data_IF_124938114600
#
_entry.id   IF_124938114600
#
_cell.length_a   1.000
_cell.length_b   1.000
_cell.length_c   1.000
_cell.angle_alpha   90.00
_cell.angle_beta   90.00
_cell.angle_gamma   90.00
#
_symmetry.space_group_name_H-M   'P 1'
#
loop_
_entity.id
_entity.type
_entity.pdbx_description
1 polymer ?
#
# COMPACT_ATOMS: atom_id res chain seq x y z
N UNK A 1 19.68 -22.59 18.82
CA UNK A 1 18.87 -23.07 17.57
C UNK A 1 18.11 -22.16 17.29
N UNK A 2 18.03 -20.90 16.62
CA UNK A 2 16.81 -19.85 16.02
C UNK A 2 17.68 -19.57 14.51
N UNK A 3 18.96 -19.33 14.89
CA UNK A 3 19.96 -18.69 14.03
C UNK A 3 19.83 -19.84 12.21
N UNK A 4 19.82 -20.84 12.59
CA UNK A 4 20.36 -21.83 11.57
C UNK A 4 18.74 -21.72 10.83
N UNK A 5 17.67 -21.92 11.42
CA UNK A 5 16.42 -21.99 10.59
C UNK A 5 16.09 -20.82 9.62
N UNK A 6 16.42 -19.53 10.66
CA UNK A 6 16.79 -18.37 9.19
C UNK A 6 17.67 -18.34 8.06
N UNK A 7 18.69 -18.88 8.03
CA UNK A 7 19.39 -18.66 7.03
C UNK A 7 18.75 -20.40 5.80
N UNK A 8 18.03 -20.96 6.47
CA UNK A 8 17.44 -21.59 5.45
C UNK A 8 16.11 -21.57 5.31
N UNK A 9 15.14 -20.68 5.14
CA UNK A 9 14.42 -19.86 5.32
C UNK A 9 14.81 -18.77 3.98
N UNK A 10 15.77 -18.08 4.40
CA UNK A 10 15.96 -17.31 3.34
C UNK A 10 16.64 -17.46 1.72
N UNK A 11 17.30 -19.16 2.21
CA UNK A 11 17.73 -19.74 1.16
C UNK A 11 16.95 -20.67 0.24
N UNK A 12 15.71 -20.93 0.97
CA UNK A 12 14.39 -21.25 0.25
C UNK A 12 13.80 -20.12 -0.37
N UNK A 13 12.99 -18.88 -0.04
CA UNK A 13 12.59 -17.82 -0.87
C UNK A 13 13.82 -17.33 -1.90
N UNK A 14 14.87 -17.40 -1.53
CA UNK A 14 15.96 -16.92 -2.50
C UNK A 14 16.12 -18.03 -3.94
N UNK A 15 15.66 -19.27 -3.45
CA UNK A 15 15.56 -20.11 -4.63
C UNK A 15 13.95 -20.32 -5.43
N UNK A 16 13.18 -19.74 -4.62
CA UNK A 16 11.58 -19.34 -4.75
C UNK A 16 11.79 -18.29 -6.18
N UNK A 17 12.08 -17.04 -5.92
CA UNK A 17 12.70 -16.40 -6.69
C UNK A 17 13.45 -16.36 -7.67
N UNK A 18 14.60 -17.07 -7.46
CA UNK A 18 15.52 -17.43 -8.72
C UNK A 18 14.79 -18.42 -9.77
N UNK A 19 14.02 -19.37 -9.08
CA UNK A 19 13.69 -20.42 -10.14
C UNK A 19 12.22 -19.98 -10.81
N UNK A 20 11.28 -19.42 -10.44
CA UNK A 20 10.63 -18.83 -11.13
C UNK A 20 11.29 -17.31 -12.13
N UNK A 21 12.30 -16.94 -12.18
CA UNK A 21 13.31 -15.92 -13.21
C UNK A 21 13.67 -17.17 -13.73
N UNK A 22 14.11 -18.36 -14.04
CA UNK A 22 14.73 -19.00 -14.70
C UNK A 22 14.15 -19.41 -15.76
N UNK A 23 12.53 -19.38 -15.56
CA UNK A 23 11.81 -20.32 -16.45
C UNK A 23 11.01 -18.82 -17.85
N UNK A 24 11.75 -17.40 -17.12
CA UNK A 24 11.00 -16.31 -17.53
C UNK A 24 12.04 -15.52 -18.12
N UNK A 25 13.74 -15.67 -18.03
CA UNK A 25 14.54 -14.80 -19.26
C UNK A 25 14.85 -13.73 -18.56
N UNK A 26 14.65 -13.14 -17.39
CA UNK A 26 15.14 -11.70 -16.62
C UNK A 26 16.31 -12.34 -15.42
N UNK A 27 16.88 -11.12 -15.23
CA UNK A 27 18.32 -11.18 -14.03
C UNK A 27 17.67 -10.90 -12.58
N UNK A 28 17.21 -10.69 -12.22
CA UNK A 28 17.11 -9.98 -10.68
C UNK A 28 18.07 -10.05 -9.59
N UNK A 29 18.66 -8.43 -9.36
CA UNK A 29 19.76 -8.24 -8.41
C UNK A 29 18.59 -7.39 -7.25
N UNK A 30 18.93 -8.50 -6.14
CA UNK A 30 18.59 -8.19 -4.38
C UNK A 30 19.06 -7.57 -4.02
N UNK A 31 18.62 -6.40 -3.34
CA UNK A 31 19.34 -5.19 -2.06
C UNK A 31 18.60 -5.65 -1.59
N UNK A 32 18.96 -6.44 0.06
CA UNK A 32 18.17 -6.31 1.46
C UNK A 32 18.66 -5.29 1.74
N UNK A 33 17.66 -4.13 2.19
CA UNK A 33 18.29 -3.34 3.71
C UNK A 33 17.01 -3.16 4.28
N UNK A 34 16.42 -3.17 5.54
CA UNK A 34 15.51 -3.19 6.35
C UNK A 34 15.01 -4.80 5.95
N UNK A 35 13.61 -4.98 6.35
CA UNK A 35 12.73 -6.22 6.39
C UNK A 35 12.19 -6.51 4.70
N UNK A 36 12.51 -5.00 3.95
CA UNK A 36 12.02 -5.11 2.35
C UNK A 36 13.19 -5.79 1.84
N UNK A 37 12.09 -6.54 0.58
CA UNK A 37 13.45 -6.91 -0.42
C UNK A 37 12.96 -5.69 -1.80
N UNK A 38 14.27 -4.97 -1.95
CA UNK A 38 14.24 -4.37 -3.34
C UNK A 38 14.46 -5.40 -4.23
N UNK A 39 13.60 -5.89 -4.96
CA UNK A 39 14.10 -6.45 -6.19
C UNK A 39 14.28 -5.49 -7.64
N UNK A 40 15.45 -5.15 -7.72
CA UNK A 40 15.83 -4.53 -9.06
C UNK A 40 15.96 -5.36 -10.39
N UNK A 41 15.23 -5.28 -11.01
CA UNK A 41 14.88 -6.45 -12.04
C UNK A 41 16.37 -5.93 -13.17
N UNK A 42 17.04 -7.03 -12.95
CA UNK A 42 18.94 -6.42 -13.79
C UNK A 42 18.57 -7.43 -15.68
N UNK A 43 17.44 -6.73 -16.31
CA UNK A 43 17.19 -6.69 -17.59
C UNK A 43 16.56 -5.11 -17.89
N UNK A 44 16.50 -4.13 -16.75
CA UNK A 44 16.22 -2.70 -17.21
C UNK A 44 17.05 -1.69 -16.15
N UNK A 45 18.09 -1.82 -16.27
CA UNK A 45 19.11 -0.58 -15.62
C UNK A 45 19.19 0.11 -16.19
N UNK A 46 17.79 0.82 -17.23
CA UNK A 46 17.59 2.03 -17.54
C UNK A 46 15.92 2.11 -17.35
N UNK A 47 15.44 2.20 -15.99
CA UNK A 47 13.90 1.83 -15.49
C UNK A 47 13.08 2.59 -15.94
N UNK A 48 13.53 3.91 -17.05
CA UNK A 48 12.42 4.70 -17.19
C UNK A 48 13.39 5.34 -18.63
N UNK A 49 12.42 5.19 -19.97
CA UNK A 49 13.33 5.63 -21.31
C UNK A 49 12.55 7.38 -20.49
N UNK A 50 13.76 8.21 -21.28
CA UNK A 50 13.72 9.94 -21.21
C UNK A 50 11.92 10.33 -21.03
N UNK A 51 11.05 9.89 -22.05
CA UNK A 51 9.59 10.35 -21.90
C UNK A 51 8.90 10.15 -20.83
N UNK A 52 9.42 8.57 -19.81
CA UNK A 52 8.84 8.11 -18.89
C UNK A 52 9.08 8.81 -17.49
N UNK A 53 10.12 9.38 -17.43
CA UNK A 53 10.48 10.35 -16.55
C UNK A 53 10.24 11.71 -16.40
N UNK A 54 10.05 12.33 -17.66
CA UNK A 54 9.45 13.03 -18.40
C UNK A 54 7.69 13.58 -17.44
N UNK A 55 6.90 12.45 -17.92
CA UNK A 55 5.68 12.61 -17.57
C UNK A 55 5.82 11.87 -15.96
N UNK A 56 6.27 11.73 -15.01
CA UNK A 56 6.57 11.08 -13.66
C UNK A 56 6.59 12.82 -13.31
N UNK A 57 7.69 13.75 -13.78
CA UNK A 57 7.74 14.86 -13.39
C UNK A 57 6.86 15.60 -13.77
N UNK A 58 5.79 15.67 -14.86
CA UNK A 58 4.53 16.35 -14.97
C UNK A 58 3.19 16.08 -14.95
N UNK A 59 3.13 14.52 -14.78
CA UNK A 59 1.77 14.06 -14.68
C UNK A 59 2.10 12.37 -13.65
N UNK A 60 2.38 12.67 -12.83
CA UNK A 60 2.81 11.50 -11.50
C UNK A 60 1.63 10.55 -11.17
N UNK A 61 0.57 11.45 -11.87
CA UNK A 61 -0.69 10.29 -11.69
C UNK A 61 -1.03 9.33 -13.06
N UNK A 62 -0.35 9.82 -13.94
CA UNK A 62 -0.69 9.26 -15.40
C UNK A 62 0.41 8.27 -15.31
N UNK A 63 1.71 8.67 -15.29
CA UNK A 63 2.63 7.64 -15.20
C UNK A 63 2.66 6.53 -13.85
N UNK A 64 1.97 6.81 -12.87
CA UNK A 64 1.55 5.95 -12.11
C UNK A 64 0.85 4.70 -11.85
N UNK A 65 -0.32 5.02 -12.77
CA UNK A 65 -1.40 5.14 -13.72
C UNK A 65 -1.19 3.60 -14.78
N UNK A 66 -0.49 3.90 -15.55
CA UNK A 66 0.30 3.14 -16.44
C UNK A 66 1.05 2.08 -16.04
N UNK A 67 1.81 2.69 -15.00
CA UNK A 67 2.86 1.62 -14.51
C UNK A 67 2.19 0.54 -14.02
N UNK A 68 1.16 0.78 -12.79
CA UNK A 68 0.02 -0.12 -11.85
C UNK A 68 -0.75 -0.84 -12.99
N UNK A 69 -1.30 -0.70 -14.27
CA UNK A 69 -2.09 -1.29 -14.99
C UNK A 69 -0.84 -2.19 -15.63
N UNK A 70 0.49 -1.80 -15.98
CA UNK A 70 0.93 -3.03 -16.17
C UNK A 70 1.50 -4.15 -15.24
N UNK A 71 2.10 -3.72 -13.90
CA UNK A 71 2.03 -4.76 -12.83
C UNK A 71 0.79 -5.52 -12.53
N UNK A 72 -0.06 -4.54 -12.69
CA UNK A 72 -1.32 -5.83 -12.25
C UNK A 72 -1.74 -6.82 -12.94
N UNK A 73 -1.06 -6.24 -14.49
CA UNK A 73 -0.98 -7.45 -15.75
C UNK A 73 -0.55 -8.57 -15.83
N UNK A 74 0.75 -8.03 -14.88
CA UNK A 74 1.71 -9.55 -14.80
C UNK A 74 1.41 -10.72 -14.21
N UNK A 75 0.95 -11.56 -14.73
CA UNK A 75 0.48 -12.90 -14.34
C UNK A 75 1.47 -13.67 -12.91
N UNK A 76 3.01 -13.27 -13.50
CA UNK A 76 3.85 -13.27 -12.55
C UNK A 76 3.89 -12.84 -11.48
N UNK A 77 3.68 -11.51 -11.43
CA UNK A 77 3.28 -10.91 -9.84
C UNK A 77 1.85 -10.75 -9.07
N UNK A 78 1.07 -11.28 -9.62
CA UNK A 78 -0.30 -11.66 -9.51
C UNK A 78 -0.47 -13.32 -8.66
N UNK A 79 0.55 -14.01 -9.03
CA UNK A 79 0.89 -15.24 -8.53
C UNK A 79 1.37 -15.25 -6.88
N UNK A 80 2.44 -13.78 -6.32
CA UNK A 80 3.11 -14.16 -5.41
C UNK A 80 2.55 -13.85 -4.21
N UNK A 81 1.37 -13.68 -3.80
CA UNK A 81 0.62 -13.41 -3.03
C UNK A 81 1.59 -12.41 -1.98
N UNK A 82 2.02 -11.20 -2.45
CA UNK A 82 2.98 -10.45 -1.86
C UNK A 82 2.15 -8.72 -1.65
N UNK A 83 2.17 -8.34 -1.03
CA UNK A 83 1.80 -6.46 -1.31
C UNK A 83 3.11 -5.91 -1.69
N UNK A 84 2.72 -4.85 -2.88
CA UNK A 84 3.23 -4.72 -4.24
C UNK A 84 2.82 -2.94 -3.60
N UNK A 85 3.33 -2.02 -3.68
CA UNK A 85 3.60 -0.50 -3.83
C UNK A 85 4.27 -0.20 -4.63
N UNK A 86 4.56 1.09 -5.34
CA UNK A 86 5.80 1.69 -5.82
C UNK A 86 6.30 2.94 -5.23
N UNK A 87 7.18 3.52 -5.45
CA UNK A 87 7.82 4.40 -5.54
C UNK A 87 7.86 5.55 -5.93
N UNK A 88 8.07 6.83 -6.51
CA UNK A 88 8.03 8.19 -7.12
C UNK A 88 9.44 7.43 -8.76
N UNK A 89 10.22 6.41 -8.66
CA UNK A 89 10.61 6.15 -9.59
C UNK A 89 10.19 4.97 -10.33
N UNK A 90 8.89 4.44 -10.31
CA UNK A 90 8.69 3.45 -10.42
C UNK A 90 9.21 1.98 -9.92
N UNK A 91 9.86 1.99 -8.90
CA UNK A 91 10.72 0.91 -8.42
C UNK A 91 9.34 0.39 -7.69
N UNK A 92 9.27 -0.97 -8.05
CA UNK A 92 8.70 -2.08 -6.73
C UNK A 92 8.87 -2.33 -5.52
N UNK A 93 8.11 -1.96 -4.58
CA UNK A 93 8.59 -2.09 -2.96
C UNK A 93 6.94 -3.71 -2.61
N UNK A 94 7.92 -4.32 -2.24
CA UNK A 94 7.43 -5.59 -2.15
C UNK A 94 7.46 -5.73 -1.12
N UNK A 95 6.10 -6.18 0.01
CA UNK A 95 6.08 -6.58 1.60
C UNK A 95 5.60 -8.30 1.82
N UNK A 96 6.21 -8.78 2.85
CA UNK A 96 5.54 -10.22 3.01
C UNK A 96 3.65 -10.20 3.05
N UNK A 97 3.05 -11.34 3.20
CA UNK A 97 1.55 -11.27 3.25
C UNK A 97 1.70 -10.98 4.98
N UNK A 98 0.64 -10.15 5.68
CA UNK A 98 0.58 -9.24 6.57
C UNK A 98 0.28 -11.09 7.92
N UNK A 99 0.88 -10.85 9.11
CA UNK A 99 0.46 -11.98 10.01
C UNK A 99 -1.43 -12.19 10.54
N UNK A 100 -1.98 -12.97 10.60
CA UNK A 100 -3.17 -13.61 10.51
C UNK A 100 -4.13 -12.12 11.78
N UNK A 101 -3.34 -11.59 12.66
CA UNK A 101 -3.84 -10.60 13.46
C UNK A 101 -3.89 -9.41 12.77
N UNK A 102 -3.18 -9.07 12.27
CA UNK A 102 -2.81 -7.68 11.13
C UNK A 102 -4.24 -7.56 9.82
N UNK A 103 -4.38 -8.99 9.19
CA UNK A 103 -5.32 -8.87 8.39
C UNK A 103 -6.82 -9.17 9.36
N UNK A 104 -6.81 -9.91 10.98
CA UNK A 104 -8.08 -10.05 11.11
C UNK A 104 -8.17 -7.85 11.88
N UNK A 105 -7.58 -6.97 12.01
CA UNK A 105 -7.86 -5.69 12.31
C UNK A 105 -8.56 -5.04 10.93
N UNK A 106 -7.94 -5.19 9.94
CA UNK A 106 -8.15 -5.18 8.28
C UNK A 106 -9.93 -5.46 8.17
N UNK A 107 -10.15 -6.84 8.68
CA UNK A 107 -11.35 -6.92 8.33
C UNK A 107 -12.18 -6.55 9.34
N UNK A 108 -11.90 -6.04 10.80
CA UNK A 108 -13.02 -5.98 11.89
C UNK A 108 -13.16 -4.52 11.55
N UNK A 109 -11.94 -3.57 10.92
CA UNK A 109 -12.21 -2.65 10.75
C UNK A 109 -13.21 -2.14 9.34
N UNK A 110 -13.07 -2.82 8.12
CA UNK A 110 -13.55 -2.65 7.27
C UNK A 110 -15.20 -2.92 7.62
N UNK A 111 -15.32 -3.74 8.33
CA UNK A 111 -16.94 -4.19 8.81
C UNK A 111 -17.65 -3.68 9.14
N UNK A 112 -17.33 -2.42 10.50
CA UNK A 112 -17.25 -1.54 11.03
C UNK A 112 -17.54 -0.24 10.44
N UNK A 113 -16.57 -0.15 9.31
CA UNK A 113 -16.71 1.26 8.51
C UNK A 113 -17.93 0.90 7.97
N UNK A 114 -18.37 -0.53 7.25
CA UNK A 114 -19.37 -0.73 6.47
C UNK A 114 -20.67 -0.80 7.19
N UNK A 115 -20.60 -0.92 8.38
CA UNK A 115 -22.19 -0.93 9.24
C UNK A 115 -22.22 0.88 9.30
N UNK A 116 -20.96 1.69 9.91
CA UNK A 116 -21.72 2.49 10.12
C UNK A 116 -21.65 3.83 8.90
N UNK A 117 -21.10 3.57 8.03
CA UNK A 117 -21.16 4.05 6.59
C UNK A 117 -21.58 3.34 5.06
N UNK A 118 -23.09 2.93 5.28
CA UNK A 118 -23.29 1.73 4.55
C UNK A 118 -23.45 2.11 2.94
N UNK A 119 -24.07 3.68 2.60
CA UNK A 119 -24.02 4.18 1.52
C UNK A 119 -22.59 4.12 0.33
N UNK A 120 -21.60 4.13 0.89
CA UNK A 120 -20.59 4.35 0.31
C UNK A 120 -19.67 2.73 0.65
N UNK A 121 -17.94 2.33 -0.25
CA UNK A 121 -17.60 1.66 -0.57
C UNK A 121 -16.63 1.39 0.70
N UNK A 122 -15.89 -0.14 0.99
CA UNK A 122 -15.17 -0.45 1.91
C UNK A 122 -14.14 -1.25 0.61
N UNK A 123 -13.24 -0.48 0.60
CA UNK A 123 -12.15 -1.60 -0.45
C UNK A 123 -10.98 -1.76 0.75
N UNK A 124 -10.26 -2.92 0.63
CA UNK A 124 -9.20 -3.80 1.17
C UNK A 124 -8.01 -3.39 0.35
N UNK A 125 -6.86 -3.07 0.80
CA UNK A 125 -5.91 -3.20 -0.09
C UNK A 125 -5.63 -1.89 -1.45
N UNK A 126 -5.92 -0.85 -0.85
CA UNK A 126 -6.89 0.27 -1.88
C UNK A 126 -5.59 1.02 -2.95
N UNK A 127 -5.53 0.64 -3.90
CA UNK A 127 -4.41 1.38 -4.27
C UNK A 127 -4.45 2.71 -4.66
N UNK A 128 -3.70 3.97 -4.22
CA UNK A 128 -3.53 5.70 -4.74
C UNK A 128 -2.65 6.24 -4.82
N UNK A 129 -2.21 6.47 -5.81
CA UNK A 129 -1.51 7.44 -6.76
C UNK A 129 -0.98 8.26 -6.13
N UNK A 130 0.53 8.53 -5.46
CA UNK A 130 0.80 9.50 -4.58
C UNK A 130 2.32 9.97 -5.56
N UNK A 131 2.89 11.06 -5.22
CA UNK A 131 3.61 11.79 -5.49
C UNK A 131 4.83 11.16 -5.26
N UNK A 132 4.61 9.97 -4.50
CA UNK A 132 6.05 8.74 -4.05
C UNK A 132 5.75 7.71 -3.96
N UNK A 133 5.15 7.53 -5.23
CA UNK A 133 4.38 6.06 -6.14
C UNK A 133 3.09 6.08 -5.92
N UNK A 134 2.73 4.37 -6.02
CA UNK A 134 1.21 4.00 -6.01
C UNK A 134 1.35 3.38 -4.13
N UNK A 135 0.63 3.69 -3.24
CA UNK A 135 0.72 3.01 -1.92
C UNK A 135 -0.51 2.57 -1.90
N UNK A 136 -0.51 1.11 -1.61
CA UNK A 136 -1.61 0.29 -1.15
C UNK A 136 -2.65 1.08 0.42
N UNK A 137 -3.38 1.37 0.58
CA UNK A 137 -3.75 1.65 1.98
C UNK A 137 -4.31 0.42 2.41
N UNK A 138 -4.43 -0.12 3.65
CA UNK A 138 -4.84 -1.20 4.27
C UNK A 138 -6.24 -1.36 4.15
N UNK A 139 -7.11 -0.50 4.70
CA UNK A 139 -8.76 -0.37 4.65
C UNK A 139 -8.63 1.16 3.91
N UNK A 140 -9.96 1.42 3.19
CA UNK A 140 -10.49 2.65 2.27
C UNK A 140 -11.77 2.57 2.52
N UNK A 141 -12.39 3.73 3.00
CA UNK A 141 -13.48 4.16 2.84
C UNK A 141 -13.77 5.19 1.88
N UNK A 142 -14.40 5.17 0.76
CA UNK A 142 -15.06 6.21 -0.07
C UNK A 142 -16.31 6.00 -0.18
N UNK A 143 -16.81 7.26 -0.85
CA UNK A 143 -18.51 8.15 -1.35
C UNK A 143 -18.77 7.58 -2.42
N UNK A 144 -20.12 7.05 -2.84
CA UNK A 144 -20.51 6.71 -3.94
C UNK A 144 -19.94 7.85 -5.16
N UNK A 145 -20.40 8.40 -4.96
CA UNK A 145 -19.00 9.18 -5.85
C UNK A 145 -17.90 9.37 -6.41
N UNK A 146 -16.83 9.24 -5.37
CA UNK A 146 -15.40 8.83 -5.28
C UNK A 146 -15.05 8.00 -6.28
N UNK A 147 -16.23 7.18 -5.74
CA UNK A 147 -16.43 5.60 -6.47
C UNK A 147 -16.77 5.39 -7.84
N UNK A 148 -17.67 6.26 -8.36
CA UNK A 148 -17.93 6.58 -9.76
C UNK A 148 -16.90 7.18 -11.08
N UNK A 149 -16.31 8.02 -9.75
CA UNK A 149 -15.06 8.51 -10.53
C UNK A 149 -13.76 8.27 -10.77
N UNK A 150 -13.49 6.69 -10.20
CA UNK A 150 -12.54 5.95 -10.26
C UNK A 150 -13.04 5.18 -11.76
N UNK A 151 -14.03 5.36 -11.54
CA UNK A 151 -14.21 4.50 -12.97
C UNK A 151 -13.64 2.70 -13.16
N UNK A 152 -12.90 3.06 -14.81
CA UNK A 152 -11.90 1.89 -14.83
C UNK A 152 -10.48 1.79 -14.65
N UNK A 153 -10.42 2.49 -13.49
CA UNK A 153 -8.82 2.93 -13.56
C UNK A 153 -8.40 2.16 -12.20
N UNK A 154 -7.11 1.78 -11.92
CA UNK A 154 -6.95 0.85 -11.67
C UNK A 154 -6.26 1.20 -10.15
N UNK A 155 -6.12 2.33 -10.30
CA UNK A 155 -5.89 3.06 -8.66
C UNK A 155 -6.57 4.54 -8.78
N UNK A 156 -6.60 4.95 -7.44
CA UNK A 156 -7.28 6.27 -7.31
C UNK A 156 -6.43 7.60 -7.43
N UNK A 157 -6.38 8.76 -8.17
CA UNK A 157 -6.01 10.16 -8.48
C UNK A 157 -6.37 10.73 -7.26
N UNK A 158 -7.67 10.69 -6.86
CA UNK A 158 -7.90 11.67 -5.52
C UNK A 158 -8.00 9.83 -4.29
N UNK A 159 -7.43 10.57 -3.36
CA UNK A 159 -7.47 9.71 -2.08
C UNK A 159 -8.68 9.13 -1.56
N UNK A 160 -9.62 8.27 -1.23
CA UNK A 160 -10.70 7.75 -0.71
C UNK A 160 -10.51 8.49 0.67
N UNK A 161 -12.08 9.54 1.17
CA UNK A 161 -12.27 9.97 2.12
C UNK A 161 -12.00 9.68 3.57
N UNK A 162 -11.41 8.16 3.78
CA UNK A 162 -10.84 7.23 5.06
C UNK A 162 -9.57 6.91 4.49
N UNK A 163 -8.92 7.04 5.09
CA UNK A 163 -7.75 5.81 4.05
C UNK A 163 -7.18 5.49 5.84
N UNK A 164 -6.77 4.16 5.98
CA UNK A 164 -6.81 3.39 7.48
C UNK A 164 -5.20 2.72 7.29
N UNK A 165 -4.53 2.85 7.97
CA UNK A 165 -3.14 2.05 8.00
C UNK A 165 -3.50 1.25 9.59
N UNK A 166 -2.59 -0.38 9.29
CA UNK A 166 -2.43 -1.25 10.46
C UNK A 166 -1.83 -1.32 10.64
N UNK A 167 -0.50 -0.80 11.92
CA UNK A 167 0.41 -0.54 12.19
C UNK A 167 1.28 -2.48 11.84
N UNK A 168 2.09 -2.30 11.55
CA UNK A 168 2.85 -3.79 11.48
C UNK A 168 4.31 -3.24 12.32
N UNK A 169 5.00 -4.81 12.61
CA UNK A 169 6.14 -4.48 13.21
C UNK A 169 7.57 -4.18 12.35
N UNK A 170 6.96 -3.99 10.83
CA UNK A 170 7.82 -3.89 10.05
C UNK A 170 7.90 -2.20 9.45
N UNK A 171 7.23 -1.51 10.13
CA UNK A 171 6.71 -0.35 9.33
C UNK A 171 7.79 0.90 10.51
N UNK A 172 8.60 1.51 9.86
CA UNK A 172 8.92 2.72 10.61
C UNK A 172 8.26 3.94 10.65
N UNK A 173 8.28 4.37 11.87
CA UNK A 173 7.22 5.51 12.10
C UNK A 173 7.26 6.85 11.32
N UNK A 174 8.26 6.98 10.39
CA UNK A 174 8.72 7.37 9.99
C UNK A 174 7.89 7.40 8.42
N UNK A 175 7.48 6.03 7.88
CA UNK A 175 6.83 5.37 6.55
C UNK A 175 5.14 5.58 6.90
N UNK A 176 5.01 5.39 7.92
CA UNK A 176 3.39 5.66 8.44
C UNK A 176 3.21 7.46 8.25
N UNK A 177 3.80 8.05 8.89
CA UNK A 177 3.84 9.73 8.81
C UNK A 177 3.74 10.21 7.04
N UNK A 178 4.77 9.76 6.67
CA UNK A 178 4.65 10.00 5.18
C UNK A 178 3.71 9.63 4.34
N UNK A 179 3.14 8.63 4.40
CA UNK A 179 1.80 7.96 3.50
C UNK A 179 0.81 8.36 4.27
N UNK A 180 0.41 8.98 5.71
CA UNK A 180 -0.34 9.60 6.07
C UNK A 180 -0.52 11.44 5.32
N UNK A 181 0.86 12.11 5.28
CA UNK A 181 1.00 13.14 4.43
C UNK A 181 0.67 12.85 3.40
N UNK A 182 1.10 11.60 2.11
CA UNK A 182 0.53 11.57 1.12
C UNK A 182 -0.88 11.65 0.89
N UNK A 183 -1.54 10.66 1.67
CA UNK A 183 -3.34 10.63 1.77
C UNK A 183 -3.46 11.89 2.03
N UNK A 184 -3.25 12.36 3.01
CA UNK A 184 -4.21 14.14 2.43
C UNK A 184 -3.50 14.87 1.36
N UNK A 185 -2.39 14.64 1.04
CA UNK A 185 -2.33 15.59 -0.59
C UNK A 185 -2.60 15.32 -1.18
N UNK A 186 -3.36 13.94 -1.68
CA UNK A 186 -4.04 13.10 -2.69
C UNK A 186 -5.94 13.70 -2.26
N UNK A 187 -6.09 13.85 -0.85
CA UNK A 187 -7.73 14.92 -0.75
C UNK A 187 -8.24 13.79 0.39
N UNK A 188 -7.79 12.91 0.86
CA UNK A 188 -8.01 12.42 2.26
C UNK A 188 -8.84 13.00 3.13
N UNK A 189 -10.14 13.36 3.83
CA UNK A 189 -10.65 14.05 5.08
C UNK A 189 -10.31 13.20 5.96
N UNK A 190 -10.00 12.16 6.27
CA UNK A 190 -9.34 11.41 7.55
C UNK A 190 -8.25 10.52 7.52
N UNK A 191 -7.22 10.32 7.84
CA UNK A 191 -6.26 9.37 8.14
C UNK A 191 -6.12 8.60 9.41
N UNK A 192 -6.43 7.32 9.59
CA UNK A 192 -6.38 6.59 10.58
C UNK A 192 -5.52 5.50 10.78
N UNK A 193 -4.77 5.90 12.15
CA UNK A 193 -3.92 4.32 12.57
C UNK A 193 -4.62 3.57 13.13
N UNK A 194 -4.22 2.17 13.34
CA UNK A 194 -4.61 1.36 14.45
C UNK A 194 -3.55 0.80 14.76
N UNK A 195 -3.43 0.57 16.02
CA UNK A 195 -1.91 0.03 16.65
C UNK A 195 -2.54 -1.66 16.93
N UNK A 196 -1.01 -1.85 17.52
CA UNK A 196 -1.02 -3.49 17.33
C UNK A 196 -1.45 -3.70 18.40
N UNK A 197 -2.20 -3.19 19.71
CA UNK A 197 -3.06 -3.28 20.18
C UNK A 197 -4.55 -3.19 20.25
N UNK A 198 -5.16 -2.70 18.78
CA UNK A 198 -6.52 -2.36 18.41
C UNK A 198 -6.73 -1.33 18.41
N UNK A 199 -5.85 -0.06 19.17
CA UNK A 199 -6.00 1.25 19.51
C UNK A 199 -6.22 1.71 18.40
N UNK A 200 -7.13 3.18 18.12
CA UNK A 200 -7.20 3.72 17.05
C UNK A 200 -6.97 5.17 17.57
N UNK A 201 -6.02 5.80 16.17
CA UNK A 201 -5.74 7.13 16.19
C UNK A 201 -6.40 8.02 15.15
N UNK A 202 -7.10 8.77 15.11
CA UNK A 202 -7.97 9.52 13.96
C UNK A 202 -7.13 10.77 13.87
N UNK A 203 -6.87 10.85 12.14
CA UNK A 203 -6.12 12.52 11.81
C UNK A 203 -7.40 13.38 11.16
N UNK A 204 -7.94 14.42 11.05
CA UNK A 204 -8.20 15.14 10.10
C UNK A 204 -7.27 16.27 9.00
N UNK A 205 -7.78 16.44 8.04
CA UNK A 205 -7.00 17.00 7.07
C UNK A 205 -7.03 18.53 7.34
N UNK A 206 -7.81 19.17 7.93
CA UNK A 206 -7.27 20.69 8.44
C UNK A 206 -6.08 21.31 9.08
N UNK A 207 -6.02 20.16 10.22
CA UNK A 207 -4.51 20.89 10.39
C UNK A 207 -3.28 19.34 10.56
N UNK A 208 -3.99 18.09 10.17
CA UNK A 208 -3.26 17.01 10.13
C UNK A 208 -2.70 16.12 11.73
N UNK A 209 -3.49 16.93 12.34
CA UNK A 209 -3.23 16.67 13.95
C UNK A 209 -4.23 15.16 14.33
N UNK A 210 -3.75 14.91 15.23
CA UNK A 210 -4.65 14.14 16.37
C UNK A 210 -5.66 14.47 16.36
N UNK A 211 -7.13 13.96 16.15
CA UNK A 211 -8.68 13.89 17.08
C UNK A 211 -8.80 12.74 18.07
N UNK A 212 -9.55 13.51 18.65
CA UNK A 212 -10.11 12.67 19.68
C UNK A 212 -11.01 11.39 19.54
N UNK A 213 -11.62 11.60 17.95
CA UNK A 213 -12.31 10.64 17.40
C UNK A 213 -12.68 11.00 15.84
N UNK A 214 -13.20 10.47 15.12
CA UNK A 214 -13.35 10.75 13.57
C UNK A 214 -14.38 11.22 13.64
N UNK A 215 -15.17 12.15 12.91
CA UNK A 215 -15.79 13.19 12.43
C UNK A 215 -16.48 12.59 11.56
N UNK A 216 -16.22 11.81 10.75
CA UNK A 216 -17.20 11.30 10.10
C UNK A 216 -18.35 10.36 10.19
N UNK A 217 -17.17 9.19 11.59
CA UNK A 217 -17.74 7.96 12.05
C UNK A 217 -17.55 8.28 13.32
N UNK A 218 -18.47 9.15 13.86
CA UNK A 218 -18.30 9.61 15.38
C UNK A 218 -18.39 8.33 16.67
N UNK A 219 -19.18 7.36 15.97
CA UNK A 219 -19.24 6.27 17.28
C UNK A 219 -18.25 4.79 16.66
N UNK A 220 -17.03 5.16 15.76
CA UNK A 220 -16.07 4.45 15.85
C UNK A 220 -15.49 4.11 16.65
N UNK A 221 -14.87 3.29 17.28
CA UNK A 221 -14.24 2.48 19.14
C UNK A 221 -13.26 3.08 18.95
N UNK A 222 -12.72 3.55 19.50
CA UNK A 222 -11.27 4.12 20.17
C UNK A 222 -10.08 2.99 20.17
N UNK A 223 -10.63 0.99 20.25
CA UNK A 223 -10.20 0.42 20.71
C UNK A 223 -10.84 -0.66 19.78
N UNK A 224 -9.91 -1.64 18.87
CA UNK A 224 -10.67 -2.98 18.22
C UNK A 224 -10.03 -4.61 18.63
N UNK A 225 -10.57 -5.42 18.77
CA UNK A 225 -10.35 -6.61 19.05
C UNK A 225 -8.81 -6.83 17.75
#
# INVERSE_FOLDING_TARGET
>A
MMIFEWRHRLSTARRVILRSCRSVGKTIGLVCIGFSIRLSFSAMSSVLESPEIELAETDYHAFNQALWDRLSADSSLVDLDLRIETDRYGQMIMSPPPAPSHGNKQSEIAFLLKQNMPSGRVISECPVSTREGVKAIDVAWCSQEKWNALGNQSCFRESPEICVEVVSPGNAKGELEEKKALYFEEGAIEVWFCDRDGTMFFFGNEDRQLMPKSALVSDFPDVID
#
